data_IF_335549636710
#
_entry.id   IF_335549636710
#
_cell.length_a   1.000
_cell.length_b   1.000
_cell.length_c   1.000
_cell.angle_alpha   90.00
_cell.angle_beta   90.00
_cell.angle_gamma   90.00
#
_symmetry.space_group_name_H-M   'P 1'
#
loop_
_entity.id
_entity.type
_entity.pdbx_description
1 polymer ?
#
# COMPACT_ATOMS: atom_id res chain seq x y z
N UNK A 1 -10.84 -8.87 21.31
CA UNK A 1 -10.58 -8.62 19.79
C UNK A 1 -9.16 -9.66 19.92
N UNK A 2 -8.93 -10.02 19.58
CA UNK A 2 -7.72 -10.97 19.07
C UNK A 2 -6.53 -10.33 18.68
N UNK A 3 -5.73 -9.99 19.03
CA UNK A 3 -4.60 -8.98 17.55
C UNK A 3 -4.48 -9.85 17.09
N UNK A 4 -4.41 -9.69 15.28
CA UNK A 4 -3.80 -10.30 14.67
C UNK A 4 -2.65 -9.69 13.96
N UNK A 5 -1.37 -10.04 14.33
CA UNK A 5 -0.34 -9.28 13.47
C UNK A 5 -0.36 -9.56 11.66
N UNK A 6 -0.29 -8.44 10.85
CA UNK A 6 -0.24 -8.66 10.04
C UNK A 6 1.42 -7.95 9.67
N UNK A 7 1.90 -9.00 8.80
CA UNK A 7 3.01 -8.62 7.97
C UNK A 7 3.06 -8.75 6.34
N UNK A 8 3.38 -7.98 5.66
CA UNK A 8 3.29 -8.27 4.46
C UNK A 8 4.13 -8.69 3.74
N UNK A 9 4.28 -9.86 2.45
CA UNK A 9 5.32 -10.17 1.76
C UNK A 9 6.39 -8.94 1.03
N UNK A 10 5.37 -8.09 1.03
CA UNK A 10 6.78 -6.90 0.19
C UNK A 10 6.37 -5.43 0.36
N UNK A 11 7.72 -4.90 0.59
CA UNK A 11 7.17 -3.53 0.98
C UNK A 11 8.47 -2.96 -0.06
N UNK A 12 7.53 -1.67 -0.57
CA UNK A 12 8.33 -1.56 -1.69
C UNK A 12 8.89 0.23 -1.11
N UNK A 13 9.96 0.78 -1.46
CA UNK A 13 10.40 2.30 -0.96
C UNK A 13 10.69 3.47 -2.33
N UNK A 14 9.66 3.88 -2.10
CA UNK A 14 10.09 5.10 -3.26
C UNK A 14 10.84 6.13 -2.95
N UNK A 15 11.66 6.89 -3.38
CA UNK A 15 11.92 8.34 -3.36
C UNK A 15 11.75 9.23 -4.64
N UNK A 16 10.80 10.13 -4.24
CA UNK A 16 10.34 11.44 -5.44
C UNK A 16 10.47 12.63 -5.17
N UNK A 17 11.80 13.22 -5.68
CA UNK A 17 12.15 14.45 -5.35
C UNK A 17 11.13 15.52 -6.10
N UNK A 18 10.74 16.34 -5.34
CA UNK A 18 10.08 17.53 -5.82
C UNK A 18 10.60 19.16 -5.58
N UNK A 19 11.47 19.55 -6.29
CA UNK A 19 11.80 20.40 -6.45
C UNK A 19 12.22 21.17 -4.42
N UNK A 20 11.48 21.16 -3.83
CA UNK A 20 12.09 21.63 -2.07
C UNK A 20 11.53 20.76 -1.49
N UNK A 21 10.63 19.87 -1.72
CA UNK A 21 9.90 18.85 -1.13
C UNK A 21 10.83 17.43 -1.65
N UNK A 22 10.95 16.20 -0.88
CA UNK A 22 11.28 15.06 -0.91
C UNK A 22 10.36 13.94 -0.24
N UNK A 23 9.09 13.42 -0.94
CA UNK A 23 8.64 12.50 -0.99
C UNK A 23 8.96 10.49 -0.82
N UNK A 24 8.61 10.22 0.77
CA UNK A 24 9.01 8.70 0.69
C UNK A 24 8.00 8.44 0.44
N UNK A 25 7.70 7.26 -0.54
CA UNK A 25 6.22 6.37 -0.23
C UNK A 25 7.38 4.90 0.39
N UNK A 26 5.91 4.38 1.00
CA UNK A 26 6.31 2.90 1.60
C UNK A 26 4.90 1.85 1.19
N UNK A 27 5.28 1.42 -0.07
CA UNK A 27 4.28 0.75 -0.28
C UNK A 27 4.31 -1.09 0.09
N UNK A 28 2.80 -1.44 0.66
CA UNK A 28 2.81 -2.33 1.38
C UNK A 28 1.91 -3.25 0.22
N UNK A 29 2.36 -4.53 -0.08
CA UNK A 29 2.04 -5.10 -0.91
C UNK A 29 2.18 -6.92 -0.53
N UNK A 30 0.88 -7.45 -0.66
CA UNK A 30 0.92 -8.71 -0.42
C UNK A 30 -0.16 -9.58 -1.49
N UNK A 31 1.00 -10.51 -2.16
CA UNK A 31 0.76 -11.60 -3.29
C UNK A 31 -0.69 -12.45 -2.63
N UNK A 32 -1.62 -13.17 -3.27
CA UNK A 32 -2.73 -14.14 -2.37
C UNK A 32 -2.84 -15.11 -3.65
N UNK A 33 -3.09 -16.35 -2.91
CA UNK A 33 -3.69 -17.29 -3.80
C UNK A 33 -5.08 -16.90 -3.52
N UNK A 34 -5.94 -17.28 -5.07
CA UNK A 34 -7.34 -17.11 -5.43
C UNK A 34 -8.59 -17.22 -4.22
N UNK A 35 -7.49 -18.62 -3.42
CA UNK A 35 -8.73 -19.24 -2.56
C UNK A 35 -8.49 -18.58 -1.41
N UNK A 36 -7.45 -18.37 -0.88
CA UNK A 36 -7.40 -17.14 0.32
C UNK A 36 -8.14 -15.63 0.03
N UNK A 37 -9.17 -15.50 -1.08
CA UNK A 37 -8.56 -14.17 -1.08
C UNK A 37 -10.01 -13.04 -0.07
N UNK A 38 -10.94 -14.34 -0.14
CA UNK A 38 -12.37 -14.06 0.77
C UNK A 38 -12.15 -14.27 1.55
N UNK A 39 -10.99 -15.68 2.58
CA UNK A 39 -10.35 -15.79 4.08
C UNK A 39 -9.65 -14.64 4.23
N UNK A 40 -9.07 -14.32 3.67
CA UNK A 40 -7.95 -13.33 4.20
C UNK A 40 -8.41 -11.72 3.52
N UNK A 41 -9.84 -11.26 3.67
CA UNK A 41 -10.19 -9.90 2.82
C UNK A 41 -9.98 -8.67 3.67
N UNK A 42 -10.06 -9.35 5.52
CA UNK A 42 -9.56 -8.45 6.42
C UNK A 42 -8.73 -7.73 6.32
N UNK A 43 -7.31 -8.14 5.98
CA UNK A 43 -5.86 -8.17 5.53
C UNK A 43 -6.18 -7.37 4.75
N UNK A 44 -6.61 -6.82 3.29
CA UNK A 44 -6.89 -6.41 2.30
C UNK A 44 -7.68 -5.02 2.49
N UNK A 45 -8.52 -5.13 3.30
CA UNK A 45 -9.60 -3.11 3.85
C UNK A 45 -8.97 -3.48 5.02
N UNK A 46 -7.50 -3.85 5.61
CA UNK A 46 -6.81 -2.88 6.81
C UNK A 46 -5.39 -2.62 5.47
N UNK A 47 -4.81 -2.91 4.60
CA UNK A 47 -4.20 -2.17 3.87
C UNK A 47 -4.32 -1.18 3.06
N UNK A 48 -5.73 -1.36 2.55
CA UNK A 48 -6.47 -0.17 2.02
C UNK A 48 -6.39 1.20 2.97
N UNK A 49 -7.27 0.71 4.21
CA UNK A 49 -7.39 1.47 5.04
C UNK A 49 -5.67 2.67 5.54
N UNK A 50 -4.69 1.99 5.16
CA UNK A 50 -3.46 2.62 5.40
C UNK A 50 -3.53 3.95 4.85
N UNK A 51 -4.03 3.84 3.39
CA UNK A 51 -4.10 4.93 2.28
C UNK A 51 -5.00 6.03 2.87
N UNK A 52 -6.49 5.57 3.43
CA UNK A 52 -7.13 6.98 3.50
C UNK A 52 -7.11 7.35 5.02
N UNK A 53 -5.97 6.97 5.61
CA UNK A 53 -5.72 7.49 6.52
C UNK A 53 -4.38 7.62 6.18
N UNK A 54 -3.53 7.72 5.45
CA UNK A 54 -2.54 8.28 5.14
C UNK A 54 -2.62 9.63 4.64
N UNK A 55 -3.24 10.41 5.59
CA UNK A 55 -2.30 12.15 5.85
C UNK A 55 -1.07 11.95 5.79
N UNK A 56 -0.26 12.33 4.52
CA UNK A 56 1.16 12.52 4.30
C UNK A 56 1.69 12.58 6.04
N UNK A 57 2.75 11.97 6.38
CA UNK A 57 3.29 12.45 7.76
C UNK A 57 4.40 13.07 7.46
N UNK A 58 4.08 14.41 7.86
CA UNK A 58 5.09 15.47 7.89
C UNK A 58 6.02 15.37 8.89
N UNK A 59 7.36 14.91 9.25
CA UNK A 59 8.45 14.26 9.55
C UNK A 59 9.23 14.96 9.61
N UNK A 60 9.23 15.44 8.38
CA UNK A 60 10.02 17.24 8.57
C UNK A 60 9.95 18.34 7.60
N UNK A 61 10.04 19.69 7.79
CA UNK A 61 9.45 20.76 6.64
C UNK A 61 9.26 20.36 5.41
N UNK A 62 10.69 19.79 4.88
CA UNK A 62 10.69 19.47 3.26
C UNK A 62 10.68 17.83 3.30
N UNK A 63 9.88 17.13 3.87
CA UNK A 63 10.11 15.89 3.68
C UNK A 63 8.55 15.04 4.27
N UNK A 64 8.15 14.47 3.49
CA UNK A 64 6.66 13.86 3.59
C UNK A 64 6.89 12.49 3.47
N UNK A 65 6.16 11.40 3.83
CA UNK A 65 6.18 9.96 4.27
C UNK A 65 4.59 9.76 3.76
N UNK A 66 4.66 8.82 2.50
CA UNK A 66 3.47 8.41 2.41
C UNK A 66 3.11 7.28 2.38
N UNK A 67 2.40 6.29 3.76
CA UNK A 67 2.29 4.97 3.81
C UNK A 67 1.01 4.54 2.26
N UNK A 68 1.36 3.54 1.72
CA UNK A 68 0.17 3.05 0.50
C UNK A 68 0.12 1.52 0.83
N UNK A 69 -0.81 0.95 1.54
CA UNK A 69 -1.33 -0.13 0.89
C UNK A 69 -2.40 -0.88 -0.22
N UNK A 70 -1.59 -1.56 -1.05
CA UNK A 70 -2.43 -1.95 -2.15
C UNK A 70 -3.54 -2.93 -1.53
N UNK A 71 -4.05 -2.85 -3.10
CA UNK A 71 -5.04 -4.46 -3.33
C UNK A 71 -4.02 -5.90 -3.19
N UNK A 72 -5.13 -6.96 -2.87
CA UNK A 72 -4.21 -8.09 -2.84
C UNK A 72 -3.55 -8.03 -4.35
N UNK A 73 -2.56 -8.37 -4.91
CA UNK A 73 -1.92 -9.01 -5.45
C UNK A 73 -2.12 -10.52 -6.33
N UNK A 74 -3.35 -10.63 -6.77
CA UNK A 74 -3.61 -12.04 -7.81
C UNK A 74 -3.19 -11.50 -9.35
N UNK A 75 -2.82 -12.53 -9.87
CA UNK A 75 -2.28 -12.62 -11.18
C UNK A 75 -3.62 -12.89 -12.17
N UNK A 76 -4.28 -13.98 -11.71
CA UNK A 76 -5.41 -13.99 -12.47
C UNK A 76 -6.94 -13.34 -11.89
N UNK A 77 -7.15 -12.76 -10.70
CA UNK A 77 -7.93 -12.09 -10.36
C UNK A 77 -8.53 -10.82 -10.01
N UNK A 78 -7.17 -10.45 -9.69
CA UNK A 78 -6.91 -9.29 -9.52
C UNK A 78 -5.92 -8.36 -10.09
N UNK A 79 -5.34 -8.34 -10.71
CA UNK A 79 -4.48 -7.76 -11.94
C UNK A 79 -4.99 -6.57 -11.88
N UNK A 80 -6.05 -6.19 -12.64
CA UNK A 80 -6.31 -5.35 -13.39
C UNK A 80 -7.13 -3.99 -12.47
N UNK A 81 -7.11 -4.34 -11.18
CA UNK A 81 -7.50 -3.82 -10.37
C UNK A 81 -6.23 -3.31 -9.19
N UNK A 82 -5.16 -4.30 -9.07
CA UNK A 82 -3.59 -4.13 -8.92
C UNK A 82 -2.86 -2.90 -9.23
N UNK A 83 -3.42 -2.66 -10.92
CA UNK A 83 -2.52 -2.18 -12.37
C UNK A 83 -3.31 -0.97 -12.11
N UNK A 84 -4.38 -0.96 -12.18
CA UNK A 84 -5.09 0.40 -11.69
C UNK A 84 -4.34 1.76 -10.59
N UNK A 85 -4.31 0.60 -9.49
CA UNK A 85 -3.69 1.32 -7.96
C UNK A 85 -2.48 1.65 -8.16
N UNK A 86 -1.28 0.79 -8.66
CA UNK A 86 -0.03 1.30 -9.85
C UNK A 86 -0.04 2.58 -10.20
N UNK A 87 -1.21 3.09 -10.84
CA UNK A 87 -0.92 4.13 -12.18
C UNK A 87 -1.43 5.13 -11.18
N UNK A 88 -1.83 4.89 -9.86
CA UNK A 88 -2.63 6.07 -8.96
C UNK A 88 -1.11 6.81 -8.56
N UNK A 89 -0.21 5.77 -8.04
CA UNK A 89 0.87 6.74 -7.53
C UNK A 89 2.21 6.85 -8.25
N UNK A 90 2.14 6.71 -9.83
CA UNK A 90 3.01 7.47 -10.62
C UNK A 90 2.54 8.89 -11.33
N UNK A 91 1.36 8.78 -11.03
CA UNK A 91 0.93 9.96 -10.94
C UNK A 91 1.25 11.64 -9.94
#
# INVERSE_FOLDING_TARGET
>A
MSKQTLEPDFVLFLEKKDNWQTLYYQIFIEPKGGHLLKQDEWKEKFLRSLKDDASAIILWQTRKYIIWGMPFYNEQLRKTEFEKEIDKLVQ
#
